data_IF_413406920212
#
_entry.id   IF_413406920212
#
_cell.length_a   1.000
_cell.length_b   1.000
_cell.length_c   1.000
_cell.angle_alpha   90.00
_cell.angle_beta   90.00
_cell.angle_gamma   90.00
#
_symmetry.space_group_name_H-M   'P 1'
#
loop_
_entity.id
_entity.type
_entity.pdbx_description
1 polymer ?
#
# COMPACT_ATOMS: atom_id res chain seq x y z
N UNK A 1 4.55 -9.78 4.97
CA UNK A 1 3.49 -9.45 3.83
C UNK A 1 3.75 -8.43 2.78
N UNK A 2 4.01 -8.86 1.28
CA UNK A 2 4.61 -7.64 0.52
C UNK A 2 3.28 -6.48 1.01
N UNK A 3 4.00 -5.38 0.43
CA UNK A 3 2.68 -4.10 0.51
C UNK A 3 1.99 -4.30 0.07
N UNK A 4 1.53 -5.29 -0.60
CA UNK A 4 0.52 -5.45 -1.90
C UNK A 4 -0.51 -7.19 -0.83
N UNK A 5 -0.06 -7.60 0.15
CA UNK A 5 -0.66 -8.90 0.63
C UNK A 5 -1.26 -7.63 2.02
N UNK A 6 -0.44 -6.35 2.43
CA UNK A 6 -1.18 -5.77 3.33
C UNK A 6 -2.00 -4.78 2.93
N UNK A 7 -2.64 -4.35 1.58
CA UNK A 7 -3.62 -4.06 1.20
C UNK A 7 -5.03 -5.42 1.11
N UNK A 8 -4.51 -6.58 1.89
CA UNK A 8 -5.50 -7.73 2.13
C UNK A 8 -5.79 -7.96 3.49
N UNK A 9 -4.59 -7.64 4.49
CA UNK A 9 -4.72 -7.51 6.07
C UNK A 9 -5.56 -6.65 6.15
N UNK A 10 -6.06 -6.55 7.07
CA UNK A 10 -7.26 -5.71 7.79
C UNK A 10 -6.56 -4.42 8.39
N UNK A 11 -7.27 -3.77 8.95
CA UNK A 11 -6.87 -2.55 9.61
C UNK A 11 -6.78 -0.92 9.24
N UNK A 12 -7.02 -1.12 7.61
CA UNK A 12 -6.51 -0.08 6.62
C UNK A 12 -7.94 -0.01 5.87
N UNK A 13 -8.26 1.25 5.17
CA UNK A 13 -9.32 1.36 4.38
C UNK A 13 -8.79 0.95 2.88
N UNK A 14 -8.03 0.49 2.51
CA UNK A 14 -7.08 0.36 1.33
C UNK A 14 -7.17 -1.16 1.43
N UNK A 15 -7.64 -1.74 2.56
CA UNK A 15 -7.81 -3.39 2.28
C UNK A 15 -9.28 -4.14 1.61
N UNK A 16 -10.22 -2.73 1.81
CA UNK A 16 -11.50 -3.13 0.64
C UNK A 16 -11.70 -2.95 -0.55
N UNK A 17 -10.32 -2.68 -1.37
CA UNK A 17 -9.86 -1.74 -2.60
C UNK A 17 -10.07 -3.40 -3.76
N UNK A 18 -9.66 -4.72 -3.17
CA UNK A 18 -9.58 -5.51 -4.11
C UNK A 18 -10.84 -6.16 -3.99
N UNK A 19 -11.76 -6.50 -2.38
CA UNK A 19 -13.00 -7.37 -2.37
C UNK A 19 -13.97 -6.40 -3.17
N UNK A 20 -14.14 -5.50 -3.32
CA UNK A 20 -15.17 -4.25 -3.96
C UNK A 20 -15.03 -4.48 -5.18
N UNK A 21 -13.92 -4.51 -5.79
CA UNK A 21 -14.04 -4.63 -7.35
C UNK A 21 -14.35 -6.25 -7.88
N UNK A 22 -13.38 -6.95 -7.28
CA UNK A 22 -13.71 -8.35 -7.31
C UNK A 22 -15.15 -9.08 -7.07
N UNK A 23 -15.76 -8.41 -6.05
CA UNK A 23 -17.24 -8.49 -5.98
C UNK A 23 -18.45 -8.12 -6.93
N UNK A 24 -18.09 -6.68 -7.49
CA UNK A 24 -18.39 -6.51 -8.54
C UNK A 24 -18.19 -7.13 -10.00
N UNK A 25 -17.18 -7.72 -9.84
CA UNK A 25 -16.93 -8.23 -11.26
C UNK A 25 -17.55 -9.98 -11.19
N UNK A 26 -17.61 -10.37 -9.96
CA UNK A 26 -17.97 -11.78 -9.90
C UNK A 26 -19.92 -11.86 -9.64
N UNK A 27 -20.10 -10.62 -9.52
CA UNK A 27 -21.99 -10.36 -9.62
C UNK A 27 -21.97 -10.30 -11.03
N UNK A 28 -21.50 -8.90 -11.77
CA UNK A 28 -21.32 -9.05 -13.67
C UNK A 28 -21.51 -10.10 -14.22
N UNK A 29 -19.95 -11.21 -13.64
CA UNK A 29 -20.04 -12.18 -14.31
C UNK A 29 -21.03 -13.38 -14.46
N UNK A 30 -21.90 -13.54 -13.17
CA UNK A 30 -22.84 -14.05 -12.45
C UNK A 30 -24.38 -13.65 -13.29
N UNK A 31 -24.36 -12.44 -13.78
CA UNK A 31 -25.34 -11.39 -14.02
C UNK A 31 -25.94 -11.28 -13.21
N UNK A 32 -25.80 -11.03 -12.41
CA UNK A 32 -26.74 -10.33 -11.14
C UNK A 32 -26.80 -8.81 -10.98
N UNK A 33 -27.39 -8.45 -11.63
CA UNK A 33 -27.49 -6.67 -12.08
C UNK A 33 -27.74 -5.90 -10.75
N UNK A 34 -28.27 -6.02 -9.82
CA UNK A 34 -29.37 -5.38 -8.84
C UNK A 34 -28.01 -5.69 -7.90
N UNK A 35 -27.19 -7.05 -7.37
CA UNK A 35 -26.36 -6.92 -6.09
C UNK A 35 -25.40 -6.30 -6.94
N UNK A 36 -25.05 -6.44 -8.48
CA UNK A 36 -24.00 -5.54 -8.87
C UNK A 36 -23.56 -3.85 -8.44
N UNK A 37 -25.17 -3.28 -8.82
CA UNK A 37 -24.98 -2.17 -8.63
C UNK A 37 -24.91 -1.75 -7.22
N UNK A 38 -25.09 -2.61 -6.14
CA UNK A 38 -25.19 -1.95 -5.05
C UNK A 38 -23.85 -2.12 -4.11
N UNK A 39 -22.84 -2.72 -5.07
CA UNK A 39 -21.04 -2.78 -5.03
C UNK A 39 -20.47 -1.46 -4.80
N UNK A 40 -21.08 -0.51 -5.92
CA UNK A 40 -19.68 0.15 -5.73
C UNK A 40 -20.50 1.43 -4.46
N UNK A 41 -21.48 1.70 -4.27
CA UNK A 41 -22.04 2.88 -3.22
C UNK A 41 -21.75 2.57 -1.85
N UNK A 42 -21.34 1.25 -2.11
CA UNK A 42 -20.99 0.15 -0.41
C UNK A 42 -19.41 0.49 -0.52
N UNK A 43 -18.72 0.67 -1.42
CA UNK A 43 -17.50 0.56 -1.82
C UNK A 43 -16.96 2.10 -1.65
N UNK A 44 -18.02 3.31 -1.84
CA UNK A 44 -17.51 4.52 -1.62
C UNK A 44 -17.16 4.68 -0.21
N UNK A 45 -18.52 4.11 0.78
CA UNK A 45 -17.87 4.38 2.09
C UNK A 45 -16.93 3.55 2.63
N UNK A 46 -16.14 2.68 2.04
CA UNK A 46 -15.10 2.36 2.41
C UNK A 46 -13.74 2.68 1.69
N UNK A 47 -13.84 2.24 0.88
CA UNK A 47 -12.80 2.81 -0.37
C UNK A 47 -12.77 3.27 -1.72
N UNK A 48 -12.92 5.19 -1.65
CA UNK A 48 -13.69 5.32 -2.91
C UNK A 48 -12.93 4.93 -4.12
N UNK A 49 -11.65 5.30 -4.46
CA UNK A 49 -10.97 4.43 -5.61
C UNK A 49 -11.42 3.52 -6.34
N UNK A 50 -11.82 2.26 -5.59
CA UNK A 50 -12.16 1.37 -5.72
C UNK A 50 -13.71 1.22 -6.32
N UNK A 51 -14.31 1.55 -5.54
CA UNK A 51 -15.53 2.32 -5.95
C UNK A 51 -15.99 2.74 -7.17
N UNK A 52 -15.27 3.41 -7.61
CA UNK A 52 -15.33 4.28 -8.95
C UNK A 52 -14.50 3.16 -9.96
N UNK A 53 -13.91 2.48 -9.42
CA UNK A 53 -13.31 1.55 -10.75
C UNK A 53 -14.16 0.62 -10.86
N UNK A 54 -14.89 -0.01 -9.64
CA UNK A 54 -16.04 -1.46 -10.01
C UNK A 54 -17.50 -0.11 -10.20
N UNK A 55 -17.83 1.08 -9.91
CA UNK A 55 -18.78 1.50 -11.08
C UNK A 55 -18.41 1.55 -12.66
N UNK A 56 -17.39 1.79 -13.00
CA UNK A 56 -16.57 1.81 -14.12
C UNK A 56 -16.29 0.55 -15.15
N UNK A 57 -16.44 -0.53 -13.95
CA UNK A 57 -16.16 -1.84 -14.70
C UNK A 57 -17.82 -2.58 -15.01
N UNK A 58 -18.64 -2.06 -14.21
CA UNK A 58 -20.12 -2.18 -14.42
C UNK A 58 -20.84 -1.10 -15.74
N UNK A 59 -20.54 -0.24 -15.46
CA UNK A 59 -20.43 0.68 -17.06
C UNK A 59 -20.11 -0.54 -17.91
N UNK A 60 -18.90 -0.18 -18.57
CA UNK A 60 -18.21 -0.93 -19.58
C UNK A 60 -18.94 -2.03 -19.68
N UNK A 61 -19.35 -3.10 -18.78
CA UNK A 61 -19.69 -4.39 -19.08
C UNK A 61 -21.13 -4.25 -19.68
N UNK A 62 -21.76 -3.06 -19.52
CA UNK A 62 -23.29 -2.97 -20.36
C UNK A 62 -22.82 -3.12 -21.93
N UNK A 63 -21.63 -2.44 -22.70
CA UNK A 63 -21.17 -2.41 -23.75
C UNK A 63 -21.10 -4.18 -24.20
N UNK A 64 -21.86 -4.58 -25.31
CA UNK A 64 -22.18 -6.00 -25.59
C UNK A 64 -20.97 -5.66 -27.09
N UNK A 65 -20.67 -6.68 -27.20
CA UNK A 65 -19.92 -7.17 -28.94
C UNK A 65 -20.70 -7.32 -30.19
N UNK A 66 -21.88 -6.96 -30.02
CA UNK A 66 -22.91 -7.12 -30.90
C UNK A 66 -22.65 -5.96 -31.40
N UNK A 67 -22.53 -6.02 -32.92
CA UNK A 67 -22.25 -4.92 -34.00
C UNK A 67 -22.84 -3.34 -34.13
N UNK A 68 -23.62 -2.78 -32.63
CA UNK A 68 -24.26 -1.83 -32.44
C UNK A 68 -24.10 -1.09 -31.45
N UNK A 69 -23.24 -1.15 -30.28
CA UNK A 69 -23.22 -0.85 -29.09
C UNK A 69 -24.15 -0.36 -28.46
N UNK A 70 -25.28 -1.56 -28.25
CA UNK A 70 -26.47 -0.98 -27.70
C UNK A 70 -26.41 -1.75 -26.28
N UNK A 71 -26.87 -0.49 -25.19
CA UNK A 71 -26.69 -0.74 -24.11
C UNK A 71 -28.48 -1.41 -23.52
N UNK A 72 -27.86 -2.99 -22.87
CA UNK A 72 -28.94 -3.44 -22.15
C UNK A 72 -29.87 -2.92 -21.14
N UNK A 73 -31.27 -2.71 -21.29
CA UNK A 73 -31.97 -1.81 -20.33
C UNK A 73 -31.58 -1.93 -18.92
N UNK A 74 -31.69 -3.30 -18.04
CA UNK A 74 -31.47 -3.67 -16.79
C UNK A 74 -30.51 -3.31 -16.68
N UNK A 75 -29.12 -3.75 -17.31
CA UNK A 75 -28.00 -2.83 -17.20
C UNK A 75 -27.61 -1.42 -17.19
N UNK A 76 -28.36 -1.15 -17.87
CA UNK A 76 -28.52 0.31 -17.98
C UNK A 76 -28.67 1.69 -16.87
N UNK A 77 -30.39 0.55 -15.87
CA UNK A 77 -30.78 1.02 -15.12
C UNK A 77 -29.44 0.86 -13.97
N UNK A 78 -29.14 -0.59 -13.80
CA UNK A 78 -28.25 -0.82 -12.78
C UNK A 78 -27.06 -0.09 -12.53
N UNK A 79 -26.48 0.79 -13.56
CA UNK A 79 -25.68 1.86 -13.93
C UNK A 79 -26.14 2.90 -13.29
N UNK A 80 -27.52 3.10 -13.74
CA UNK A 80 -27.77 4.39 -12.96
C UNK A 80 -27.96 4.59 -11.54
N UNK A 81 -28.33 3.62 -11.19
CA UNK A 81 -28.63 3.82 -9.35
C UNK A 81 -27.38 3.50 -9.17
N UNK A 82 -26.38 2.37 -9.47
CA UNK A 82 -25.21 2.59 -8.88
C UNK A 82 -24.60 3.97 -8.82
N UNK A 83 -24.98 4.86 -9.77
CA UNK A 83 -23.92 5.78 -10.03
C UNK A 83 -24.63 6.99 -9.06
N UNK A 84 -25.86 7.25 -9.01
CA UNK A 84 -26.71 8.10 -7.71
C UNK A 84 -26.22 7.61 -6.70
N UNK A 85 -26.32 6.12 -6.27
CA UNK A 85 -25.85 5.79 -5.02
C UNK A 85 -24.19 6.22 -4.70
N UNK A 86 -23.54 5.97 -5.55
CA UNK A 86 -22.44 6.65 -5.41
C UNK A 86 -22.21 7.90 -5.07
N UNK A 87 -22.96 8.75 -5.80
CA UNK A 87 -22.63 10.42 -6.21
C UNK A 87 -23.54 10.79 -4.36
N UNK A 88 -24.59 9.75 -3.99
CA UNK A 88 -25.01 10.08 -2.60
C UNK A 88 -24.14 9.90 -1.24
N UNK A 89 -23.52 8.77 -1.73
CA UNK A 89 -22.42 8.39 -0.54
C UNK A 89 -20.92 9.41 -0.61
N UNK A 90 -20.95 9.68 -1.66
CA UNK A 90 -19.85 11.02 -1.76
C UNK A 90 -20.08 12.11 -1.16
N UNK A 91 -21.54 13.05 -1.13
CA UNK A 91 -21.50 14.28 -1.19
C UNK A 91 -21.72 14.24 0.05
N UNK A 92 -23.01 13.45 0.64
CA UNK A 92 -23.94 13.62 1.39
C UNK A 92 -23.04 13.24 3.00
N UNK A 93 -21.96 12.79 2.98
CA UNK A 93 -20.90 12.78 4.49
C UNK A 93 -20.34 14.27 4.73
N UNK A 94 -20.18 15.10 3.29
CA UNK A 94 -19.60 16.51 2.94
C UNK A 94 -20.66 17.53 3.50
N UNK A 95 -22.11 16.91 2.93
CA UNK A 95 -22.63 18.28 3.35
C UNK A 95 -23.04 18.46 4.75
N UNK A 96 -23.13 17.27 5.28
CA UNK A 96 -23.27 17.08 6.70
C UNK A 96 -22.59 17.74 7.66
N UNK A 97 -20.90 17.36 7.26
CA UNK A 97 -20.28 17.86 8.33
C UNK A 97 -19.66 19.41 7.67
N UNK A 98 -20.31 20.68 6.51
CA UNK A 98 -19.92 21.74 6.20
C UNK A 98 -18.56 21.85 6.51
N UNK A 99 -17.54 21.18 6.16
CA UNK A 99 -15.98 20.85 5.76
C UNK A 99 -15.82 21.04 4.48
N UNK A 100 -15.24 22.09 4.01
CA UNK A 100 -15.24 22.84 2.37
C UNK A 100 -13.40 22.27 2.51
N UNK A 101 -13.07 20.78 1.75
CA UNK A 101 -11.47 21.05 2.12
C UNK A 101 -11.09 21.11 0.79
N UNK A 102 -9.97 22.26 0.42
CA UNK A 102 -9.05 22.41 -0.43
C UNK A 102 -8.20 21.88 -0.31
N UNK A 103 -7.93 21.06 -1.37
CA UNK A 103 -6.76 20.56 -1.87
C UNK A 103 -5.90 20.87 -3.00
N UNK A 104 -4.75 20.19 -2.59
CA UNK A 104 -3.63 21.12 -3.36
C UNK A 104 -3.20 20.42 -5.29
N UNK A 105 -3.12 21.80 -5.45
CA UNK A 105 -3.11 21.42 -6.94
C UNK A 105 -1.72 21.34 -7.23
N UNK A 106 -1.74 20.46 -8.46
CA UNK A 106 -1.00 20.02 -9.14
C UNK A 106 0.40 21.84 -9.02
N UNK A 107 -0.08 22.07 -9.54
CA UNK A 107 1.03 23.93 -9.69
C UNK A 107 1.01 24.22 -8.35
N UNK A 108 0.59 24.24 -7.00
CA UNK A 108 0.74 23.91 -5.61
C UNK A 108 1.55 23.40 -5.41
N UNK A 109 1.80 22.52 -5.55
CA UNK A 109 2.72 21.01 -5.11
C UNK A 109 4.23 20.65 -5.87
N UNK A 110 4.16 21.57 -6.72
CA UNK A 110 5.69 21.54 -7.52
C UNK A 110 6.36 22.94 -6.94
N UNK A 111 5.80 24.07 -6.03
CA UNK A 111 6.08 24.59 -5.59
C UNK A 111 7.02 24.32 -4.07
N UNK A 112 5.96 23.32 -3.65
CA UNK A 112 6.95 22.67 -1.98
C UNK A 112 7.64 21.54 -2.16
N UNK A 113 8.78 21.08 -1.64
CA UNK A 113 10.03 20.46 -1.20
C UNK A 113 9.78 19.16 -1.28
N UNK A 114 8.14 19.63 -0.28
CA UNK A 114 7.81 17.87 -0.02
C UNK A 114 6.89 16.97 -0.71
N UNK A 115 6.92 17.50 -2.42
CA UNK A 115 6.52 16.37 -3.36
C UNK A 115 7.56 16.49 -4.11
N UNK A 116 8.56 17.14 -3.91
CA UNK A 116 9.71 17.02 -4.77
C UNK A 116 10.85 15.26 -4.63
N UNK A 117 12.31 15.31 -5.53
CA UNK A 117 12.92 13.93 -5.19
C UNK A 117 12.92 13.29 -3.90
N UNK A 118 13.50 14.38 -2.88
CA UNK A 118 13.73 14.17 -1.10
C UNK A 118 12.60 14.43 -0.37
N UNK A 119 11.29 14.82 -0.80
CA UNK A 119 10.53 14.87 -0.02
C UNK A 119 9.77 14.12 0.50
N UNK A 120 9.01 14.08 2.07
CA UNK A 120 7.99 12.65 2.19
C UNK A 120 6.40 11.93 1.77
N UNK A 121 6.28 13.59 0.41
CA UNK A 121 5.53 12.53 -0.71
C UNK A 121 6.43 13.02 -2.11
N UNK A 122 7.34 11.93 -1.81
CA UNK A 122 7.75 11.35 -3.35
C UNK A 122 7.59 11.41 -4.02
N UNK A 123 6.83 12.49 -5.45
CA UNK A 123 5.55 12.34 -5.96
C UNK A 123 6.41 12.92 -7.33
N UNK A 124 7.10 14.46 -7.45
CA UNK A 124 7.54 14.66 -8.92
C UNK A 124 8.47 14.52 -8.72
N UNK A 125 9.17 13.41 -9.45
CA UNK A 125 10.69 12.88 -9.73
C UNK A 125 11.16 13.26 -11.17
N UNK A 126 12.33 13.20 -11.34
CA UNK A 126 12.83 13.79 -12.79
C UNK A 126 12.79 12.98 -13.79
N UNK A 127 13.39 11.72 -13.30
CA UNK A 127 13.14 10.28 -14.42
C UNK A 127 11.41 9.93 -14.37
N UNK A 128 10.92 9.85 -15.76
CA UNK A 128 9.87 9.32 -16.00
C UNK A 128 9.65 7.52 -15.57
N UNK A 129 10.57 7.07 -15.80
CA UNK A 129 10.74 5.66 -15.15
C UNK A 129 10.21 5.57 -13.59
N UNK A 130 11.40 6.45 -12.89
CA UNK A 130 10.51 6.00 -11.30
C UNK A 130 9.73 6.58 -11.24
N UNK A 131 8.96 8.02 -11.97
CA UNK A 131 7.86 8.59 -11.87
C UNK A 131 6.52 7.58 -11.63
N UNK A 132 6.39 6.17 -12.84
CA UNK A 132 5.97 5.46 -13.17
C UNK A 132 5.91 3.98 -12.17
N UNK A 133 7.16 3.96 -11.77
CA UNK A 133 7.11 3.02 -10.61
C UNK A 133 6.87 3.25 -8.97
N UNK A 134 6.97 4.92 -8.86
CA UNK A 134 6.54 5.50 -7.36
C UNK A 134 5.21 4.69 -7.04
N UNK A 135 5.39 4.61 -5.94
CA UNK A 135 4.00 4.36 -4.89
C UNK A 135 2.77 5.28 -4.52
N UNK A 136 3.19 6.68 -5.14
CA UNK A 136 2.06 7.86 -5.03
C UNK A 136 2.05 8.12 -6.57
N UNK A 137 2.57 7.83 -7.35
CA UNK A 137 2.61 9.08 -8.35
C UNK A 137 2.04 7.96 -9.71
N UNK A 138 2.70 6.49 -10.20
CA UNK A 138 3.10 5.75 -10.82
C UNK A 138 2.15 4.44 -10.77
N UNK A 139 2.23 3.05 -11.82
CA UNK A 139 1.97 1.56 -11.11
C UNK A 139 2.43 1.16 -9.76
N UNK A 140 3.19 1.33 -9.49
CA UNK A 140 4.13 0.77 -8.29
C UNK A 140 3.53 -0.54 -7.63
N UNK A 141 3.89 -1.51 -9.02
CA UNK A 141 3.98 -3.02 -8.74
C UNK A 141 4.70 -3.38 -8.14
N UNK A 142 4.81 -3.77 -6.72
CA UNK A 142 5.73 -4.33 -6.25
C UNK A 142 6.37 -5.71 -6.18
N UNK A 143 7.26 -6.18 -5.81
CA UNK A 143 7.64 -7.39 -5.98
C UNK A 143 6.53 -8.57 -6.47
N UNK A 144 5.75 -9.09 -5.98
CA UNK A 144 4.60 -9.82 -6.26
C UNK A 144 3.77 -9.49 -7.51
N UNK A 145 3.18 -8.14 -7.93
CA UNK A 145 2.83 -7.56 -8.71
C UNK A 145 3.43 -7.18 -9.55
N UNK A 146 4.78 -7.65 -10.02
CA UNK A 146 5.48 -7.40 -10.59
C UNK A 146 5.93 -8.51 -11.37
N UNK A 147 5.66 -9.92 -10.88
CA UNK A 147 6.04 -11.01 -10.77
C UNK A 147 4.52 -12.04 -12.17
N UNK A 148 3.39 -11.28 -11.37
CA UNK A 148 2.21 -11.67 -12.09
C UNK A 148 1.83 -11.00 -13.16
N UNK A 149 2.57 -9.48 -13.49
CA UNK A 149 2.59 -8.60 -14.85
C UNK A 149 3.00 -9.62 -15.81
N UNK A 150 4.53 -9.47 -15.51
CA UNK A 150 5.56 -10.37 -16.05
C UNK A 150 4.86 -11.54 -16.84
N UNK A 151 4.35 -12.54 -15.56
CA UNK A 151 4.13 -14.20 -16.16
C UNK A 151 2.47 -13.61 -16.77
N UNK A 152 1.72 -12.94 -16.75
CA UNK A 152 0.64 -12.45 -17.58
C UNK A 152 0.19 -12.13 -18.93
N UNK A 153 1.76 -11.27 -18.66
CA UNK A 153 1.88 -10.74 -20.23
C UNK A 153 2.81 -11.91 -21.27
N UNK A 154 3.41 -12.33 -20.51
CA UNK A 154 4.49 -13.35 -21.22
C UNK A 154 3.56 -14.63 -21.64
N UNK A 155 2.12 -15.49 -20.83
CA UNK A 155 1.08 -16.25 -21.38
C UNK A 155 0.86 -15.45 -22.33
N UNK A 156 0.18 -14.19 -22.80
CA UNK A 156 -0.52 -13.65 -23.21
C UNK A 156 0.63 -13.70 -25.21
N UNK A 157 1.70 -13.15 -24.74
CA UNK A 157 2.82 -13.58 -26.27
C UNK A 157 3.14 -14.57 -26.63
N UNK A 158 3.39 -15.38 -25.83
CA UNK A 158 3.50 -16.56 -26.46
C UNK A 158 2.26 -17.40 -27.16
N UNK A 159 1.46 -17.31 -26.67
CA UNK A 159 0.24 -17.71 -26.96
C UNK A 159 -1.12 -16.33 -27.23
N UNK A 160 -0.97 -15.84 -28.32
CA UNK A 160 -1.87 -14.90 -28.22
C UNK A 160 -3.54 -15.01 -28.42
N UNK A 161 -3.66 -16.25 -29.21
CA UNK A 161 -5.20 -16.88 -29.20
C UNK A 161 -5.58 -16.73 -27.57
N UNK A 162 -4.51 -16.91 -26.56
CA UNK A 162 -5.15 -16.71 -25.34
C UNK A 162 -5.90 -15.40 -24.42
N UNK A 163 -5.97 -14.70 -25.88
CA UNK A 163 -6.88 -13.02 -25.40
C UNK A 163 -8.45 -12.76 -25.61
N UNK A 164 -8.75 -14.20 -26.55
CA UNK A 164 -10.31 -15.03 -26.78
C UNK A 164 -11.12 -15.32 -25.75
N UNK A 165 -10.22 -15.78 -25.02
CA UNK A 165 -10.41 -16.78 -23.87
C UNK A 165 -10.65 -15.96 -22.56
N UNK A 166 -10.65 -14.86 -22.62
CA UNK A 166 -10.62 -13.48 -21.85
C UNK A 166 -12.06 -12.85 -21.31
N UNK A 167 -12.76 -12.70 -20.47
CA UNK A 167 -14.29 -12.69 -21.14
C UNK A 167 -14.17 -10.80 -21.24
N UNK A 168 -14.75 -10.38 -22.01
CA UNK A 168 -15.22 -8.88 -21.78
C UNK A 168 -14.93 -8.02 -20.13
N UNK A 169 -15.62 -8.77 -19.52
CA UNK A 169 -16.17 -7.90 -18.24
C UNK A 169 -14.52 -7.97 -17.54
N UNK A 170 -13.54 -8.83 -17.83
CA UNK A 170 -12.27 -9.32 -17.42
C UNK A 170 -11.50 -7.93 -18.00
N UNK A 171 -11.70 -7.27 -19.28
CA UNK A 171 -10.63 -6.29 -19.98
C UNK A 171 -11.56 -5.24 -19.56
N UNK A 172 -12.56 -4.96 -19.06
CA UNK A 172 -13.27 -3.72 -18.63
C UNK A 172 -12.61 -3.49 -17.30
N UNK A 173 -12.28 -4.39 -16.43
CA UNK A 173 -11.69 -3.98 -15.22
C UNK A 173 -10.18 -3.46 -15.68
N UNK A 174 -9.26 -3.97 -16.15
CA UNK A 174 -7.90 -3.46 -17.26
C UNK A 174 -8.25 -2.47 -17.15
N UNK A 175 -9.09 -1.87 -18.30
CA UNK A 175 -9.50 -0.60 -18.69
C UNK A 175 -10.20 0.23 -18.06
N UNK A 176 -10.82 0.32 -16.99
CA UNK A 176 -11.42 1.09 -15.98
C UNK A 176 -10.52 1.81 -15.36
N UNK A 177 -9.11 0.70 -15.05
CA UNK A 177 -8.41 0.52 -13.72
C UNK A 177 -7.25 2.06 -15.02
N UNK A 178 -7.04 1.70 -15.85
CA UNK A 178 -6.22 2.42 -16.98
C UNK A 178 -6.51 3.94 -17.01
N UNK A 179 -7.90 3.91 -17.13
CA UNK A 179 -8.68 5.00 -17.56
C UNK A 179 -8.60 5.55 -16.32
N UNK A 180 -9.01 5.22 -15.40
CA UNK A 180 -9.42 6.42 -14.25
C UNK A 180 -7.66 6.77 -14.09
N UNK A 181 -6.80 5.62 -13.76
CA UNK A 181 -5.55 5.62 -13.58
C UNK A 181 -4.74 7.36 -14.36
N UNK A 182 -5.26 7.39 -15.81
CA UNK A 182 -4.68 8.41 -16.33
C UNK A 182 -5.74 9.82 -16.18
N UNK A 183 -7.19 9.25 -15.63
CA UNK A 183 -7.99 10.80 -15.24
C UNK A 183 -7.42 11.32 -13.89
N UNK A 184 -6.77 10.15 -12.96
CA UNK A 184 -6.14 10.85 -11.82
C UNK A 184 -4.84 11.63 -12.44
N UNK A 185 -4.29 10.92 -12.90
CA UNK A 185 -2.73 11.70 -13.69
C UNK A 185 -3.18 13.26 -14.00
N UNK A 186 -4.33 13.60 -14.66
CA UNK A 186 -4.46 14.48 -15.19
C UNK A 186 -5.57 15.45 -14.54
N UNK A 187 -5.79 15.14 -13.27
CA UNK A 187 -6.69 16.03 -12.46
C UNK A 187 -6.03 15.90 -10.87
N UNK A 188 -4.65 15.77 -10.84
CA UNK A 188 -3.89 15.94 -9.19
C UNK A 188 -4.44 17.11 -8.62
N UNK A 189 -4.73 16.87 -7.31
CA UNK A 189 -5.21 15.18 -6.42
C UNK A 189 -6.60 15.06 -6.17
N UNK A 190 -7.35 15.81 -7.14
CA UNK A 190 -9.09 15.78 -7.14
C UNK A 190 -9.54 14.08 -6.72
N UNK A 191 -8.75 13.47 -7.64
CA UNK A 191 -9.18 11.95 -7.61
C UNK A 191 -8.48 10.48 -7.08
N UNK A 192 -8.25 11.54 -5.71
CA UNK A 192 -6.83 10.89 -5.25
C UNK A 192 -5.72 10.56 -5.51
N UNK A 193 -4.80 9.49 -5.54
CA UNK A 193 -3.53 9.14 -6.25
C UNK A 193 -3.51 8.52 -7.19
N UNK A 194 -2.82 8.41 -8.28
CA UNK A 194 -3.65 8.03 -9.39
C UNK A 194 -3.15 6.15 -8.74
N UNK A 195 -1.90 6.02 -8.38
CA UNK A 195 -1.52 4.63 -8.02
C UNK A 195 -2.42 3.57 -7.38
N UNK A 196 -3.93 4.36 -6.66
CA UNK A 196 -4.88 3.56 -6.28
C UNK A 196 -5.95 2.45 -7.52
N UNK A 197 -5.45 3.23 -8.41
CA UNK A 197 -6.73 2.76 -9.62
C UNK A 197 -5.41 1.76 -10.37
N UNK A 198 -4.62 1.29 -10.45
CA UNK A 198 -3.61 0.20 -10.39
C UNK A 198 -3.73 -1.03 -9.51
N UNK A 199 -4.62 -0.89 -8.61
CA UNK A 199 -4.34 -1.91 -7.57
C UNK A 199 -5.22 -2.94 -8.38
N UNK A 200 -6.43 -2.92 -8.98
CA UNK A 200 -6.88 -3.83 -9.38
C UNK A 200 -6.49 -4.73 -10.94
N UNK A 201 -5.31 -3.92 -11.26
CA UNK A 201 -4.27 -4.75 -12.48
C UNK A 201 -3.76 -5.88 -11.83
N UNK A 202 -3.29 -5.83 -10.28
CA UNK A 202 -2.37 -7.11 -9.97
C UNK A 202 -3.76 -8.63 -10.05
N UNK A 203 -5.05 -8.41 -8.97
CA UNK A 203 -6.02 -9.97 -9.69
C UNK A 203 -6.34 -9.56 -11.48
N UNK A 204 -6.31 -8.95 -11.91
CA UNK A 204 -6.57 -8.95 -13.49
C UNK A 204 -5.52 -9.80 -13.89
N UNK A 205 -4.04 -9.65 -13.71
CA UNK A 205 -2.98 -10.91 -13.78
C UNK A 205 -2.96 -11.50 -13.91
N UNK A 206 -3.59 -12.13 -12.15
CA UNK A 206 -3.78 -13.17 -11.70
C UNK A 206 -4.50 -14.22 -12.36
N UNK A 207 -5.86 -13.45 -12.73
CA UNK A 207 -6.98 -14.12 -13.45
C UNK A 207 -6.80 -13.92 -14.85
N UNK A 208 -5.75 -13.31 -15.46
CA UNK A 208 -5.52 -13.92 -16.90
C UNK A 208 -4.55 -14.76 -16.89
N UNK A 209 -3.53 -15.04 -16.13
CA UNK A 209 -2.22 -16.42 -15.91
C UNK A 209 -3.33 -17.40 -15.92
N UNK A 210 -4.47 -17.28 -14.94
CA UNK A 210 -4.82 -18.55 -14.82
C UNK A 210 -5.94 -19.40 -15.95
N UNK A 211 -6.51 -18.43 -16.59
CA UNK A 211 -7.62 -18.32 -17.50
C UNK A 211 -6.67 -18.72 -19.00
N UNK A 212 -5.53 -18.15 -18.67
CA UNK A 212 -4.68 -18.27 -19.95
C UNK A 212 -3.70 -19.82 -19.94
N UNK A 213 -3.48 -20.27 -18.92
CA UNK A 213 -2.87 -21.94 -18.67
C UNK A 213 -4.03 -22.97 -18.48
N UNK A 214 -5.24 -22.57 -18.24
CA UNK A 214 -6.21 -23.86 -18.69
C UNK A 214 -6.10 -24.61 -19.86
N UNK A 215 -6.35 -23.96 -20.81
CA UNK A 215 -6.06 -25.07 -22.36
C UNK A 215 -4.65 -26.03 -21.53
N UNK A 216 -3.81 -25.37 -21.42
CA UNK A 216 -2.52 -26.18 -20.98
C UNK A 216 -2.46 -27.16 -19.99
N UNK A 217 -3.58 -27.35 -18.87
CA UNK A 217 -3.64 -28.23 -18.58
C UNK A 217 -4.58 -28.66 -18.86
N UNK A 218 -5.96 -28.45 -19.42
CA UNK A 218 -6.61 -29.45 -20.34
C UNK A 218 -6.05 -30.44 -21.59
N UNK A 219 -5.03 -30.05 -22.34
CA UNK A 219 -4.22 -30.61 -22.96
C UNK A 219 -3.51 -31.88 -22.63
N UNK A 220 -2.47 -31.61 -21.45
CA UNK A 220 -1.85 -32.24 -20.63
C UNK A 220 -2.53 -33.41 -19.86
N UNK A 221 -3.57 -32.66 -19.30
CA UNK A 221 -4.34 -34.16 -18.96
C UNK A 221 -4.82 -35.07 -20.02
N UNK A 222 -5.37 -34.24 -21.13
CA UNK A 222 -5.93 -35.16 -21.80
C UNK A 222 -5.01 -36.21 -22.72
N UNK A 223 -3.53 -36.21 -22.70
CA UNK A 223 -2.12 -36.70 -23.16
C UNK A 223 -1.78 -37.53 -22.04
N UNK A 224 -1.37 -37.80 -20.64
CA UNK A 224 -1.11 -38.36 -20.27
C UNK A 224 0.61 -38.12 -20.21
N UNK A 225 0.68 -37.29 -20.88
CA UNK A 225 2.49 -36.77 -20.87
C UNK A 225 3.16 -35.77 -20.06
N UNK A 226 3.58 -36.79 -18.87
CA UNK A 226 3.54 -35.99 -17.27
C UNK A 226 5.22 -34.52 -18.13
N UNK A 227 5.82 -35.10 -18.49
CA UNK A 227 7.07 -34.33 -19.00
C UNK A 227 6.81 -33.12 -19.60
N UNK A 228 5.52 -32.57 -20.32
CA UNK A 228 5.35 -31.39 -20.19
C UNK A 228 4.47 -30.47 -19.19
N UNK A 229 4.36 -31.09 -17.86
CA UNK A 229 4.26 -30.77 -16.53
C UNK A 229 5.75 -30.14 -16.14
N UNK A 230 6.55 -30.82 -16.30
CA UNK A 230 7.67 -30.57 -16.17
C UNK A 230 8.45 -29.32 -16.51
N UNK A 231 7.94 -28.36 -17.88
CA UNK A 231 8.60 -27.57 -18.18
C UNK A 231 8.29 -26.35 -17.50
N UNK A 232 6.67 -26.48 -17.27
CA UNK A 232 6.23 -25.35 -16.25
C UNK A 232 7.24 -24.60 -14.75
N UNK A 233 7.92 -25.24 -14.43
CA UNK A 233 8.65 -25.13 -13.14
C UNK A 233 10.16 -24.46 -13.91
N UNK A 234 10.64 -24.46 -14.92
CA UNK A 234 11.86 -23.84 -15.68
C UNK A 234 11.09 -22.21 -16.37
N UNK A 235 10.09 -22.20 -16.60
CA UNK A 235 9.55 -20.79 -17.29
C UNK A 235 9.23 -19.79 -15.86
N UNK A 236 8.66 -20.50 -14.55
CA UNK A 236 8.19 -19.76 -13.69
C UNK A 236 9.83 -18.83 -12.93
N UNK A 237 10.45 -19.69 -12.92
CA UNK A 237 11.89 -19.09 -12.02
C UNK A 237 12.86 -18.07 -13.18
N UNK A 238 12.62 -18.14 -14.59
CA UNK A 238 13.13 -17.30 -15.57
C UNK A 238 11.95 -16.07 -15.54
N UNK A 239 10.75 -16.12 -15.18
CA UNK A 239 10.23 -15.24 -15.29
C UNK A 239 9.92 -14.03 -14.07
N UNK A 240 10.54 -14.69 -12.61
CA UNK A 240 10.38 -14.14 -11.23
C UNK A 240 11.85 -13.38 -11.75
N UNK A 241 12.93 -14.16 -12.18
CA UNK A 241 14.37 -13.30 -12.18
C UNK A 241 14.10 -12.10 -13.44
N UNK A 242 13.58 -12.29 -14.60
CA UNK A 242 13.29 -10.94 -15.32
C UNK A 242 12.22 -9.77 -14.61
N UNK A 243 11.23 -10.60 -13.43
CA UNK A 243 10.59 -9.51 -13.15
C UNK A 243 11.32 -8.74 -11.68
N UNK A 244 11.93 -9.37 -11.17
CA UNK A 244 12.90 -9.12 -9.90
C UNK A 244 14.20 -7.95 -10.50
N UNK A 245 14.60 -8.53 -11.80
CA UNK A 245 15.90 -7.59 -12.25
C UNK A 245 15.63 -6.59 -13.38
N UNK A 246 14.53 -6.68 -14.22
CA UNK A 246 14.72 -5.95 -15.38
C UNK A 246 13.05 -5.19 -15.42
N UNK A 247 12.18 -5.71 -14.77
CA UNK A 247 10.71 -5.33 -14.81
C UNK A 247 10.72 -3.36 -14.09
N UNK A 248 10.40 -2.45 -15.56
CA UNK A 248 10.49 -1.53 -15.44
C UNK A 248 9.48 -0.46 -14.42
N UNK A 249 8.35 -1.53 -13.88
CA UNK A 249 7.32 -0.47 -13.67
C UNK A 249 7.08 -1.22 -11.65
N UNK A 250 7.77 -1.93 -11.41
CA UNK A 250 8.55 -2.26 -9.68
C UNK A 250 9.66 -2.08 -9.33
N UNK A 251 9.94 -2.69 -8.05
CA UNK A 251 11.27 -2.49 -7.78
C UNK A 251 12.13 -3.57 -8.06
N UNK A 252 13.46 -3.20 -8.58
CA UNK A 252 14.29 -3.59 -8.70
C UNK A 252 15.38 -4.55 -8.17
N UNK A 253 15.80 -5.74 -8.18
CA UNK A 253 16.40 -6.55 -7.11
C UNK A 253 18.23 -6.24 -7.52
N UNK A 254 19.32 -6.06 -6.82
CA UNK A 254 20.39 -5.99 -7.16
C UNK A 254 20.51 -7.39 -7.00
N UNK A 255 21.86 -7.89 -8.13
CA UNK A 255 21.98 -9.79 -8.07
C UNK A 255 22.37 -9.97 -6.72
N UNK A 256 23.24 -9.18 -5.42
CA UNK A 256 23.25 -9.41 -4.40
C UNK A 256 22.18 -9.99 -3.56
N UNK A 257 21.13 -8.79 -3.53
CA UNK A 257 19.89 -8.84 -3.28
C UNK A 257 19.22 -10.09 -3.67
N UNK A 258 18.88 -10.45 -4.37
CA UNK A 258 18.27 -11.42 -5.81
C UNK A 258 18.97 -12.59 -4.85
N UNK A 259 20.39 -12.87 -4.41
CA UNK A 259 20.90 -14.21 -4.11
C UNK A 259 20.67 -14.21 -2.68
N UNK A 260 20.35 -13.18 -1.80
CA UNK A 260 20.11 -13.29 -0.66
C UNK A 260 18.33 -13.68 -0.24
N UNK A 261 17.47 -13.09 -1.31
CA UNK A 261 16.16 -13.62 -1.63
C UNK A 261 15.97 -14.56 -1.95
N UNK A 262 16.63 -15.05 -2.65
CA UNK A 262 16.37 -16.45 -3.28
C UNK A 262 17.19 -17.59 -1.99
N UNK A 263 17.85 -17.01 -0.95
CA UNK A 263 18.43 -18.06 0.19
C UNK A 263 17.23 -18.23 1.29
N UNK A 264 16.73 -16.77 1.53
CA UNK A 264 15.66 -17.19 2.42
C UNK A 264 14.49 -17.50 1.83
N UNK A 265 13.74 -17.41 0.66
CA UNK A 265 12.96 -18.32 -0.42
C UNK A 265 12.74 -19.80 -0.01
N UNK A 266 14.30 -20.53 -0.21
CA UNK A 266 14.36 -21.97 -0.44
C UNK A 266 13.32 -22.23 0.81
N UNK A 267 13.33 -22.16 2.32
CA UNK A 267 12.22 -22.95 3.31
C UNK A 267 11.12 -23.24 2.86
N UNK A 268 10.40 -21.63 2.26
CA UNK A 268 9.33 -21.87 2.02
C UNK A 268 8.41 -22.57 0.88
N UNK A 269 9.74 -22.36 -0.21
CA UNK A 269 9.43 -22.97 -1.39
C UNK A 269 9.40 -24.76 -0.92
N UNK A 270 10.18 -25.68 -0.32
CA UNK A 270 10.13 -26.50 0.68
C UNK A 270 8.65 -26.74 1.27
N UNK A 271 8.03 -26.24 2.04
CA UNK A 271 6.90 -26.15 2.44
C UNK A 271 5.81 -26.09 1.99
N UNK A 272 5.95 -25.13 0.84
CA UNK A 272 4.70 -25.14 -0.40
C UNK A 272 4.53 -26.41 -0.99
N UNK A 273 5.90 -26.99 -1.89
CA UNK A 273 5.83 -28.08 -2.32
C UNK A 273 5.48 -28.94 -1.99
N UNK A 274 5.92 -29.30 -0.14
CA UNK A 274 5.41 -30.49 0.59
C UNK A 274 3.79 -30.67 0.97
N UNK A 275 3.40 -28.96 1.31
CA UNK A 275 1.61 -29.41 1.08
C UNK A 275 1.02 -29.32 -0.33
N UNK A 276 1.62 -29.14 -1.23
CA UNK A 276 1.26 -29.54 -2.70
C UNK A 276 1.31 -30.85 -2.57
N UNK A 277 2.11 -31.31 -2.67
CA UNK A 277 2.39 -33.18 -2.17
C UNK A 277 1.09 -33.61 -1.95
N UNK A 278 1.05 -33.32 -0.12
CA UNK A 278 -0.26 -33.65 1.08
C UNK A 278 -1.30 -33.63 0.55
N UNK A 279 -1.66 -32.42 -0.81
CA UNK A 279 -3.06 -32.00 -1.35
C UNK A 279 -3.28 -33.12 -2.18
N UNK A 280 -2.23 -33.50 -2.86
CA UNK A 280 -2.24 -34.70 -4.13
C UNK A 280 -2.66 -36.10 -3.59
N UNK A 281 -1.50 -36.06 -2.17
CA UNK A 281 -1.63 -37.96 -1.67
C UNK A 281 -3.75 -37.48 -0.94
N UNK A 282 -4.05 -36.26 -0.46
CA UNK A 282 -5.49 -36.68 -0.25
C UNK A 282 -6.52 -36.85 -1.39
N UNK A 283 -5.60 -36.22 -2.53
CA UNK A 283 -6.94 -35.77 -3.21
C UNK A 283 -6.82 -37.57 -4.23
N UNK A 284 -5.37 -38.18 -3.89
CA UNK A 284 -5.19 -39.58 -4.61
C UNK A 284 -6.05 -40.73 -3.43
N UNK A 285 -6.52 -40.49 -2.74
CA UNK A 285 -7.04 -41.30 -1.46
C UNK A 285 -8.72 -41.09 -1.77
N UNK A 286 -9.43 -39.31 -1.77
CA UNK A 286 -10.69 -39.46 -1.84
C UNK A 286 -11.47 -39.61 -3.49
N UNK A 287 -10.15 -40.01 -4.59
CA UNK A 287 -11.15 -40.46 -5.58
C UNK A 287 -9.73 -41.98 -6.43
N UNK A 288 -9.90 -42.95 -5.99
CA UNK A 288 -9.03 -43.87 -6.42
C UNK A 288 -9.26 -44.21 -7.78
N UNK A 289 -10.41 -44.01 -8.05
CA UNK A 289 -11.15 -44.48 -9.45
C UNK A 289 -11.07 -43.37 -10.85
N UNK A 290 -10.69 -42.08 -10.87
CA UNK A 290 -9.68 -41.35 -12.08
C UNK A 290 -8.90 -42.11 -12.50
N UNK A 291 -8.93 -42.21 -13.31
CA UNK A 291 -7.76 -43.00 -14.88
C UNK A 291 -6.56 -42.12 -14.54
N UNK A 292 -5.48 -43.05 -14.21
CA UNK A 292 -4.29 -42.88 -13.80
C UNK A 292 -4.02 -41.65 -14.58
N UNK A 293 -4.50 -41.27 -15.87
CA UNK A 293 -3.92 -39.98 -16.94
C UNK A 293 -4.52 -38.64 -16.02
N UNK A 294 -5.64 -38.75 -16.01
CA UNK A 294 -6.58 -37.60 -15.01
C UNK A 294 -5.80 -37.11 -13.66
N UNK A 295 -5.75 -37.93 -12.95
CA UNK A 295 -4.86 -37.90 -11.47
C UNK A 295 -4.04 -37.03 -11.61
N UNK A 296 -3.25 -38.10 -12.38
CA UNK A 296 -1.36 -36.92 -12.58
C UNK A 296 -1.46 -35.60 -13.22
N UNK A 297 -2.48 -35.07 -14.06
CA UNK A 297 -2.30 -33.85 -14.59
C UNK A 297 -2.99 -32.97 -13.67
N UNK A 298 -4.63 -33.30 -12.66
CA UNK A 298 -4.69 -32.58 -11.70
C UNK A 298 -3.73 -32.85 -10.54
N UNK A 299 -2.87 -33.75 -10.48
CA UNK A 299 -1.41 -33.99 -9.25
C UNK A 299 -0.57 -32.27 -10.17
N UNK A 300 -0.19 -32.53 -11.49
CA UNK A 300 0.98 -31.10 -11.75
C UNK A 300 0.52 -29.98 -11.98
N UNK A 301 -0.91 -30.15 -11.75
CA UNK A 301 -1.60 -28.25 -11.98
C UNK A 301 -2.04 -27.73 -10.76
N UNK A 302 -1.90 -28.79 -9.27
CA UNK A 302 -1.82 -28.55 -8.09
C UNK A 302 -0.44 -27.91 -7.52
N UNK A 303 0.25 -28.82 -7.73
CA UNK A 303 2.11 -28.60 -7.60
C UNK A 303 2.52 -27.52 -8.70
N UNK A 304 1.97 -26.89 -9.31
CA UNK A 304 2.28 -26.09 -10.58
C UNK A 304 1.40 -24.85 -9.41
N UNK A 305 0.44 -24.96 -9.68
CA UNK A 305 -0.47 -23.82 -8.70
C UNK A 305 -0.14 -23.25 -7.16
N UNK A 306 0.28 -24.40 -6.18
CA UNK A 306 0.96 -24.70 -4.68
C UNK A 306 2.28 -23.87 -5.02
N UNK A 307 2.72 -24.40 -5.79
CA UNK A 307 4.16 -23.96 -5.82
C UNK A 307 4.27 -22.30 -6.70
N UNK A 308 3.67 -21.72 -7.10
CA UNK A 308 2.80 -20.43 -7.66
C UNK A 308 2.47 -19.81 -6.50
N UNK A 309 1.40 -19.91 -5.47
CA UNK A 309 0.83 -19.80 -4.50
C UNK A 309 2.02 -19.40 -3.60
N UNK A 310 2.98 -20.43 -3.19
CA UNK A 310 4.57 -20.66 -2.04
C UNK A 310 4.78 -19.38 -2.87
N UNK A 311 5.67 -19.26 -4.28
CA UNK A 311 6.50 -18.30 -4.38
C UNK A 311 5.71 -17.03 -4.44
N UNK A 312 4.61 -16.80 -4.79
CA UNK A 312 3.94 -15.75 -4.61
C UNK A 312 3.65 -15.07 -2.59
N UNK A 313 3.10 -16.24 -1.63
CA UNK A 313 3.32 -15.99 -0.42
C UNK A 313 4.78 -16.01 -0.06
N UNK A 314 5.81 -16.10 -0.90
CA UNK A 314 7.14 -15.78 0.06
C UNK A 314 7.72 -14.37 -0.40
N UNK A 315 7.76 -14.45 -1.81
CA UNK A 315 7.77 -13.09 -2.36
C UNK A 315 7.02 -11.86 -1.69
N UNK A 316 5.91 -12.58 -1.02
CA UNK A 316 5.11 -11.73 -0.06
C UNK A 316 5.16 -11.95 1.70
N UNK A 317 6.59 -13.00 1.94
CA UNK A 317 6.61 -13.24 3.16
C UNK A 317 7.22 -12.86 4.60
N UNK A 318 7.05 -11.32 3.75
CA UNK A 318 7.90 -10.18 4.73
C UNK A 318 7.68 -10.02 6.25
N UNK A 319 6.81 -10.42 6.56
CA UNK A 319 5.42 -10.30 7.77
C UNK A 319 5.04 -8.43 7.74
N UNK A 320 3.61 -8.62 8.03
CA UNK A 320 3.27 -7.46 7.86
C UNK A 320 4.17 -6.67 9.17
N UNK A 321 4.69 -5.84 9.17
CA UNK A 321 5.31 -4.91 10.34
C UNK A 321 4.06 -3.99 9.93
N UNK A 322 2.68 -4.39 10.78
CA UNK A 322 1.59 -3.38 11.13
C UNK A 322 2.57 -2.96 11.98
N UNK A 323 2.87 -1.79 12.01
CA UNK A 323 4.01 -0.92 12.41
C UNK A 323 4.73 -1.52 14.15
N UNK A 324 5.50 -2.57 14.25
CA UNK A 324 5.55 -3.41 15.15
C UNK A 324 6.57 -2.37 16.69
N UNK A 325 5.25 -1.51 17.10
CA UNK A 325 6.17 -0.12 17.70
C UNK A 325 6.71 -0.60 18.41
N UNK A 326 8.14 -0.61 18.89
CA UNK A 326 9.15 -1.57 18.97
C UNK A 326 9.66 -1.39 20.23
N UNK A 327 8.86 -0.09 21.23
CA UNK A 327 9.29 0.34 22.47
C UNK A 327 7.94 -0.15 23.51
N UNK A 328 7.41 -1.59 24.14
CA UNK A 328 6.33 -1.74 24.38
C UNK A 328 6.52 -1.19 25.70
N UNK A 329 7.57 -1.03 26.38
CA UNK A 329 7.89 -0.23 27.60
C UNK A 329 7.84 1.44 27.85
N UNK A 330 8.01 2.22 26.49
CA UNK A 330 8.01 3.18 26.67
C UNK A 330 6.31 3.85 26.70
N UNK A 331 5.29 2.59 25.61
CA UNK A 331 3.94 2.88 25.24
C UNK A 331 3.30 2.50 26.73
N UNK A 332 3.94 1.39 27.30
CA UNK A 332 2.68 0.86 29.09
C UNK A 332 3.21 2.46 29.85
N UNK A 333 4.61 2.84 30.01
CA UNK A 333 4.63 3.95 30.50
C UNK A 333 3.90 5.32 30.13
N UNK A 334 3.63 5.53 28.40
CA UNK A 334 2.89 6.97 27.86
C UNK A 334 1.50 6.54 28.21
N UNK A 335 1.09 5.49 28.13
CA UNK A 335 -0.68 4.78 28.53
C UNK A 335 -0.95 5.58 29.98
N UNK A 336 0.14 5.59 30.95
CA UNK A 336 -0.45 6.18 32.38
C UNK A 336 -0.40 7.48 32.64
N UNK A 337 0.04 8.03 31.27
CA UNK A 337 -0.11 9.93 31.33
C UNK A 337 -1.70 10.24 31.25
N UNK A 338 -1.64 11.31 31.84
CA UNK A 338 -3.50 12.16 31.35
C UNK A 338 -4.13 11.83 30.00
N UNK A 339 -5.15 11.45 29.75
CA UNK A 339 -5.42 11.35 28.49
C UNK A 339 -5.13 12.98 27.61
N UNK A 340 -5.43 13.85 28.06
CA UNK A 340 -5.28 14.70 27.21
C UNK A 340 -4.04 15.71 26.87
N UNK A 341 -2.90 14.76 27.37
CA UNK A 341 -1.09 14.77 27.55
C UNK A 341 -0.97 14.74 26.14
N UNK A 342 -0.30 15.99 25.88
CA UNK A 342 0.13 16.35 24.42
C UNK A 342 1.78 15.98 24.47
N UNK A 343 2.63 15.04 23.91
CA UNK A 343 4.06 14.69 23.60
C UNK A 343 4.51 15.29 22.54
N UNK A 344 5.76 15.75 22.73
CA UNK A 344 6.79 16.64 22.02
C UNK A 344 8.23 15.56 21.78
N UNK A 345 8.85 15.96 20.53
CA UNK A 345 10.09 14.89 20.55
C UNK A 345 10.37 14.66 18.99
N UNK A 346 11.29 14.48 18.82
CA UNK A 346 12.23 14.12 17.44
C UNK A 346 10.49 13.06 16.35
N UNK A 347 10.12 13.58 15.21
CA UNK A 347 8.55 13.61 14.49
C UNK A 347 8.41 12.18 14.02
N UNK A 348 10.01 11.05 13.90
CA UNK A 348 9.27 9.77 14.00
C UNK A 348 9.77 8.61 14.59
N UNK A 349 10.34 9.50 15.95
CA UNK A 349 10.21 8.47 17.31
C UNK A 349 8.44 8.57 17.32
N UNK A 350 7.98 9.92 17.15
CA UNK A 350 6.20 9.98 17.93
C UNK A 350 5.52 8.88 16.95
N UNK A 351 5.73 8.54 15.77
CA UNK A 351 5.04 7.79 14.81
C UNK A 351 4.21 6.73 15.32
N UNK A 352 4.32 6.47 16.57
CA UNK A 352 4.02 5.16 16.97
C UNK A 352 2.82 5.57 18.13
N UNK A 353 3.05 6.66 18.92
CA UNK A 353 2.45 7.09 20.07
C UNK A 353 0.80 7.02 20.26
N UNK A 354 0.70 8.03 18.80
CA UNK A 354 -1.30 7.97 19.16
C UNK A 354 -1.68 6.21 18.63
N UNK A 355 -1.08 5.28 18.28
CA UNK A 355 -1.45 4.22 18.07
C UNK A 355 -1.24 3.54 19.22
N UNK A 356 0.07 3.31 19.92
CA UNK A 356 0.47 1.99 20.69
C UNK A 356 -0.10 2.47 22.30
N UNK A 357 0.37 4.15 22.51
CA UNK A 357 0.26 4.69 23.66
C UNK A 357 -1.51 5.80 24.21
N UNK A 358 -2.22 5.64 22.97
CA UNK A 358 -3.15 6.59 22.81
C UNK A 358 -3.38 8.13 23.56
N UNK A 359 -2.12 9.02 23.04
CA UNK A 359 -1.68 9.72 23.75
C UNK A 359 -1.23 10.81 22.29
N UNK A 360 -1.81 12.17 22.11
CA UNK A 360 -1.74 13.04 20.99
C UNK A 360 0.11 13.42 21.30
N UNK A 361 0.40 13.86 19.64
CA UNK A 361 1.16 14.46 19.80
C UNK A 361 1.52 15.62 19.24
N UNK A 362 2.46 16.57 19.29
CA UNK A 362 2.38 17.80 18.81
C UNK A 362 2.36 17.61 17.11
N UNK A 363 3.50 16.73 16.22
CA UNK A 363 3.05 16.23 15.28
C UNK A 363 4.19 14.99 15.26
N UNK A 364 3.92 14.34 14.16
CA UNK A 364 4.80 13.09 14.03
C UNK A 364 4.82 12.97 12.36
N UNK A 365 5.94 12.11 11.62
CA UNK A 365 5.67 12.01 10.13
C UNK A 365 4.67 11.46 9.45
N UNK A 366 4.14 10.60 10.49
CA UNK A 366 2.90 9.94 9.70
C UNK A 366 1.71 10.88 9.66
N UNK A 367 2.09 11.99 10.44
CA UNK A 367 0.33 13.10 10.69
C UNK A 367 0.62 13.94 9.79
N UNK A 368 2.38 13.98 9.09
CA UNK A 368 2.42 15.32 8.18
C UNK A 368 1.97 15.04 6.37
N UNK A 369 0.86 15.26 6.38
CA UNK A 369 0.08 14.49 5.24
C UNK A 369 -0.45 16.05 3.87
N UNK A 370 0.42 16.20 3.31
CA UNK A 370 0.56 17.94 2.47
C UNK A 370 -0.89 17.65 1.43
N UNK A 371 -2.01 17.31 1.81
CA UNK A 371 -2.86 16.69 0.45
C UNK A 371 -3.83 18.16 0.55
N UNK A 372 -4.48 18.41 1.72
CA UNK A 372 -5.34 19.57 1.94
C UNK A 372 -4.17 21.03 2.70
N UNK A 373 -4.71 21.62 2.04
CA UNK A 373 -3.70 23.07 1.74
C UNK A 373 -3.75 23.44 3.28
N UNK A 374 -4.89 23.80 3.80
CA UNK A 374 -5.27 24.34 5.41
C UNK A 374 -4.51 23.83 6.27
N UNK A 375 -4.54 22.37 6.55
CA UNK A 375 -4.32 20.98 6.92
C UNK A 375 -2.67 21.37 6.61
N UNK A 376 -2.03 21.28 5.68
CA UNK A 376 -0.45 21.37 4.95
C UNK A 376 -0.07 22.66 5.92
N UNK A 377 -0.62 23.71 5.61
CA UNK A 377 0.03 24.85 6.44
C UNK A 377 -0.13 25.07 7.62
N UNK A 378 -0.91 24.05 8.49
CA UNK A 378 -0.63 24.20 9.78
C UNK A 378 0.09 23.05 10.25
N UNK A 379 0.64 21.70 9.68
CA UNK A 379 1.51 21.03 10.17
C UNK A 379 2.70 21.21 9.54
N UNK A 380 2.58 22.01 8.79
CA UNK A 380 4.46 22.39 8.17
C UNK A 380 5.19 23.29 8.87
N UNK A 381 3.99 24.23 9.35
CA UNK A 381 4.23 25.08 10.38
C UNK A 381 4.85 24.87 11.63
N UNK A 382 3.94 23.58 12.17
CA UNK A 382 4.50 22.86 13.26
C UNK A 382 5.30 21.73 13.34
N UNK A 383 5.66 21.28 11.99
CA UNK A 383 6.49 20.43 12.10
C UNK A 383 8.42 21.61 12.48
N UNK A 384 8.47 22.72 11.46
CA UNK A 384 9.20 23.81 11.49
C UNK A 384 9.34 23.91 12.67
N UNK A 385 8.66 24.00 13.64
CA UNK A 385 8.82 24.55 14.86
C UNK A 385 9.43 23.46 15.52
N UNK A 386 8.63 22.23 15.60
CA UNK A 386 9.28 20.81 16.10
C UNK A 386 10.89 20.68 16.31
N UNK A 387 10.86 20.68 14.91
CA UNK A 387 12.49 20.47 14.30
C UNK A 387 13.51 21.22 15.00
N UNK A 388 12.98 22.46 14.47
CA UNK A 388 14.29 23.96 15.39
C UNK A 388 14.18 23.28 17.16
N UNK A 389 13.12 23.75 17.70
CA UNK A 389 13.10 23.23 19.03
C UNK A 389 14.03 21.85 19.70
N UNK A 390 13.84 20.96 19.03
CA UNK A 390 14.18 19.32 19.29
C UNK A 390 15.88 19.74 18.98
N UNK A 391 16.24 19.58 17.58
CA UNK A 391 17.52 20.04 17.33
C UNK A 391 18.21 20.75 18.09
N UNK A 392 17.78 22.19 18.13
CA UNK A 392 18.12 23.80 18.25
C UNK A 392 18.77 23.49 19.47
N UNK A 393 19.41 24.54 20.21
CA UNK A 393 20.28 25.20 21.19
C UNK A 393 19.24 26.41 22.05
N UNK A 394 18.03 26.41 21.80
CA UNK A 394 17.21 27.42 22.69
C UNK A 394 16.44 26.22 23.55
N UNK A 395 16.45 26.78 24.84
CA UNK A 395 15.39 26.11 25.83
C UNK A 395 14.25 26.87 25.43
N UNK A 396 14.44 27.94 25.66
CA UNK A 396 13.08 28.73 25.28
C UNK A 396 12.35 27.62 23.94
N UNK A 397 13.23 27.52 23.14
CA UNK A 397 11.90 26.91 21.93
C UNK A 397 11.43 25.63 22.39
N UNK A 398 12.04 24.68 22.91
CA UNK A 398 11.30 23.76 23.49
C UNK A 398 9.86 24.20 24.76
N UNK A 399 9.94 24.90 25.50
CA UNK A 399 8.70 25.65 26.64
C UNK A 399 8.17 26.11 25.60
N UNK A 400 8.07 27.01 24.47
CA UNK A 400 7.34 27.20 23.34
C UNK A 400 6.93 26.32 23.03
N UNK A 401 6.72 24.99 22.61
CA UNK A 401 6.10 23.46 22.15
C UNK A 401 4.90 23.19 23.09
N UNK A 402 5.17 24.09 24.33
CA UNK A 402 3.92 23.79 25.81
C UNK A 402 2.84 25.18 25.15
N UNK A 403 3.71 26.12 25.10
CA UNK A 403 2.69 27.33 24.68
C UNK A 403 1.39 27.67 23.93
N UNK A 404 2.45 26.83 22.35
CA UNK A 404 2.11 26.81 21.58
C UNK A 404 0.97 25.73 20.97
N UNK A 405 1.21 24.74 21.55
CA UNK A 405 1.06 23.29 21.38
C UNK A 405 0.45 22.30 22.30
N UNK A 406 0.29 22.88 23.68
CA UNK A 406 0.03 22.30 24.19
C UNK A 406 1.09 20.98 25.10
N UNK A 407 2.12 20.98 24.22
CA UNK A 407 3.21 19.76 24.61
C UNK A 407 3.30 19.87 26.46
N UNK A 408 3.17 18.83 27.08
CA UNK A 408 3.11 18.62 28.45
C UNK A 408 4.19 17.48 28.73
N UNK A 409 5.01 16.91 27.69
CA UNK A 409 5.83 15.74 27.84
C UNK A 409 7.11 15.77 26.54
N UNK A 410 8.24 15.55 27.06
CA UNK A 410 8.89 15.62 25.32
C UNK A 410 10.09 13.91 25.80
N UNK A 411 9.94 14.00 24.10
CA UNK A 411 10.27 12.18 24.63
C UNK A 411 11.92 12.74 23.37
N UNK A 412 12.95 12.37 24.51
CA UNK A 412 14.34 12.65 23.96
C UNK A 412 15.03 11.06 23.57
N UNK A 413 16.03 10.96 22.61
CA UNK A 413 16.68 9.85 22.60
C UNK A 413 18.43 10.33 22.84
N UNK A 414 19.02 9.80 23.52
CA UNK A 414 20.30 9.99 23.99
C UNK A 414 20.96 9.00 23.91
N UNK A 415 22.19 8.55 22.34
CA UNK A 415 22.28 9.77 21.91
C UNK A 415 21.51 10.37 20.59
N UNK A 416 21.64 11.55 20.45
CA UNK A 416 20.78 11.81 19.31
C UNK A 416 21.54 11.66 18.16
N UNK A 417 20.90 10.88 17.00
CA UNK A 417 20.99 10.52 15.38
C UNK A 417 22.20 11.21 15.06
N UNK A 418 22.96 10.92 14.82
CA UNK A 418 24.60 11.57 14.19
C UNK A 418 24.21 12.37 12.60
N UNK A 419 23.26 11.95 11.96
CA UNK A 419 22.61 12.10 10.61
C UNK A 419 21.36 12.47 10.35
N UNK A 420 20.80 13.50 9.48
CA UNK A 420 19.40 14.02 9.86
C UNK A 420 19.24 12.68 8.36
N UNK A 421 17.98 12.60 8.70
CA UNK A 421 17.29 12.01 8.09
C UNK A 421 16.81 12.36 6.30
N UNK A 422 16.83 11.29 5.77
CA UNK A 422 16.90 11.42 4.24
C UNK A 422 15.12 11.20 3.98
N UNK A 423 14.73 12.05 2.71
CA UNK A 423 13.20 11.70 2.28
C UNK A 423 12.11 12.49 3.37
N UNK A 424 12.90 13.67 4.29
CA UNK A 424 11.71 14.36 5.17
C UNK A 424 12.49 15.88 4.20
N UNK A 425 12.53 16.16 3.07
CA UNK A 425 12.43 17.59 3.03
C UNK A 425 11.41 18.56 2.86
N UNK A 426 11.43 19.66 2.99
CA UNK A 426 12.54 20.37 3.63
C UNK A 426 13.45 20.10 4.56
N UNK A 427 12.41 19.45 5.63
CA UNK A 427 12.98 18.99 7.45
C UNK A 427 14.59 18.54 7.73
N UNK A 428 14.33 17.47 6.20
CA UNK A 428 16.21 17.27 6.05
C UNK A 428 17.46 18.34 6.49
N UNK A 429 17.19 19.17 5.31
CA UNK A 429 18.07 20.02 5.50
C UNK A 429 18.39 21.13 6.23
N UNK A 430 17.13 21.65 7.17
CA UNK A 430 16.94 22.31 8.67
C UNK A 430 17.66 21.40 9.50
N UNK A 431 17.18 20.23 9.92
CA UNK A 431 17.74 18.91 10.91
C UNK A 431 19.16 18.80 10.42
N UNK A 432 19.83 19.00 9.27
CA UNK A 432 21.05 18.52 9.34
C UNK A 432 21.79 19.86 9.33
N UNK A 433 21.32 21.05 9.24
CA UNK A 433 22.24 22.45 9.57
C UNK A 433 22.32 22.41 11.38
N UNK A 434 20.95 22.03 12.09
CA UNK A 434 21.31 21.90 13.31
C UNK A 434 22.16 21.41 14.12
N UNK A 435 21.96 19.73 13.55
CA UNK A 435 23.21 19.07 14.20
C UNK A 435 24.31 19.31 13.40
N UNK A 436 24.79 20.24 12.92
CA UNK A 436 26.14 20.74 12.49
C UNK A 436 26.39 21.89 13.51
N UNK A 437 25.63 22.56 13.77
CA UNK A 437 25.82 23.81 13.60
C UNK A 437 25.51 23.92 15.66
N UNK A 438 25.00 22.86 15.95
CA UNK A 438 24.70 23.03 17.37
C UNK A 438 25.15 21.88 18.02
N UNK A 439 26.46 21.94 18.63
CA UNK A 439 27.23 20.46 19.03
C UNK A 439 26.27 19.90 20.67
N UNK A 440 25.57 20.72 21.34
CA UNK A 440 24.67 20.84 22.09
C UNK A 440 23.59 20.81 22.29
N UNK A 441 22.81 20.81 21.70
CA UNK A 441 21.08 20.26 21.15
C UNK A 441 19.95 21.13 23.20
N UNK A 442 19.73 21.38 23.01
CA UNK A 442 18.76 22.00 24.61
C UNK A 442 18.54 20.65 24.98
N UNK A 443 17.79 20.00 23.84
CA UNK A 443 17.37 18.86 24.71
C UNK A 443 17.73 17.64 25.77
N UNK A 444 19.39 18.21 25.20
CA UNK A 444 20.36 17.47 26.21
C UNK A 444 21.24 17.89 27.20
N UNK A 445 20.38 18.92 27.80
CA UNK A 445 20.63 19.89 28.68
C UNK A 445 19.23 20.14 29.45
N UNK A 446 18.16 19.27 29.27
CA UNK A 446 17.26 19.08 30.40
C UNK A 446 16.86 18.80 31.76
N UNK A 447 16.98 19.46 32.95
CA UNK A 447 17.54 18.89 34.56
C UNK A 447 16.63 17.40 34.17
N UNK A 448 18.10 16.51 34.84
CA UNK A 448 17.59 15.10 35.56
C UNK A 448 16.22 14.83 36.28
N UNK A 449 15.84 16.09 37.20
CA UNK A 449 14.76 16.27 38.23
C UNK A 449 13.48 16.36 37.27
N UNK A 450 13.38 16.82 36.17
CA UNK A 450 12.20 16.41 35.32
C UNK A 450 12.09 15.68 34.58
N UNK A 451 13.10 15.00 34.67
CA UNK A 451 12.87 13.49 33.82
C UNK A 451 12.01 12.45 34.58
N UNK A 452 10.89 11.80 33.81
CA UNK A 452 9.75 11.10 34.23
C UNK A 452 9.90 9.47 34.54
N UNK A 453 10.12 9.57 32.99
CA UNK A 453 10.89 8.00 32.78
C UNK A 453 12.10 7.83 31.86
N UNK A 454 12.62 6.51 31.69
CA UNK A 454 13.93 6.47 31.02
C UNK A 454 14.22 4.82 31.08
N UNK A 455 14.24 4.16 29.35
CA UNK A 455 14.88 2.85 29.45
C UNK A 455 15.41 2.94 28.08
N UNK A 456 16.78 2.33 28.06
CA UNK A 456 18.19 2.17 27.23
C UNK A 456 18.10 3.65 26.95
N UNK A 457 17.54 3.92 25.64
CA UNK A 457 18.32 5.60 24.84
C UNK A 457 17.07 6.34 25.28
N UNK A 458 15.92 5.93 25.49
CA UNK A 458 15.15 7.01 25.42
C UNK A 458 14.34 7.70 26.54
N UNK A 459 13.56 8.76 26.97
CA UNK A 459 13.43 9.25 28.07
C UNK A 459 12.41 10.33 27.99
N UNK A 460 12.19 10.47 29.26
CA UNK A 460 10.72 11.29 28.84
C UNK A 460 10.96 12.18 30.07
N UNK A 461 10.39 13.88 29.49
CA UNK A 461 11.04 14.74 30.48
C UNK A 461 9.43 15.26 30.44
N UNK A 462 9.25 15.98 31.96
CA UNK A 462 7.81 16.84 31.75
C UNK A 462 8.06 18.17 31.52
N UNK A 463 7.77 18.72 30.71
CA UNK A 463 7.96 20.29 30.23
C UNK A 463 7.51 21.33 31.15
N UNK A 464 6.64 21.14 31.91
CA UNK A 464 6.26 22.29 33.00
C UNK A 464 7.18 21.99 34.07
N UNK A 465 8.20 20.90 34.23
CA UNK A 465 9.46 21.19 35.12
C UNK A 465 10.24 21.81 34.92
N UNK A 466 10.56 21.37 33.29
CA UNK A 466 11.88 21.94 32.85
C UNK A 466 11.50 23.61 32.47
N UNK A 467 10.36 24.24 32.26
CA UNK A 467 9.78 25.52 32.10
C UNK A 467 10.22 26.25 33.30
N UNK A 468 9.44 25.47 34.34
CA UNK A 468 9.48 26.41 36.07
C UNK A 468 10.85 26.52 36.42
N UNK A 469 11.55 25.75 36.00
CA UNK A 469 13.83 25.67 36.16
C UNK A 469 14.36 26.78 34.94
N UNK A 470 13.33 26.73 34.28
CA UNK A 470 14.27 28.53 33.47
C UNK A 470 13.54 29.76 33.10
N UNK A 471 12.74 29.71 34.28
CA UNK A 471 12.43 31.14 35.17
C UNK A 471 13.07 31.54 36.33
N UNK A 472 13.71 30.72 36.82
CA UNK A 472 14.56 30.79 37.92
C UNK A 472 16.22 31.06 37.37
#
# INVERSE_FOLDING_TARGET
MPWDLERFSGGHSRAFGQPVVLLALYLILRRRAFPAAIVPPLGMLFYPPAALVALAVLALSTLTRAKRFLVHPVWGAAVLVSAVGVAIAAYVPRLVSGHSMQLITRAQAHRYPEFGPHGQMHFFTPSLLEYLRNGYSGFGFKESGSILAIAALSLVAIRPRNVRLIRWEVWAMAIASLVLYGVAQAVLFRLYLPQRYAYPLIPFFAIVIAVALRPTFEAVAARGRVLLALAGPLLAPAAVVVALTVFPLGPRLSLGALGTWLGDSVPHLLVTLALAALLVAIGWAAAPHAGLDGGTATLAALLAGAALVGFVAFAGGDRSPAIRCGHPELYGYLETLPKNAVIAGDPVQLDCIPIAARRAVVISRKLYQPWEVDYFHLVRRRMFRMVEAYYGGSLAALVDLRRLYGANYLLVRRPLPKHARLGLAPFTGLMAGLLRQVPDPAVLRLPSACRTWHSGHLEVYDLGCAAAGATG
#
